data_IF_238333788150
#
_entry.id   IF_238333788150
#
_cell.length_a   1.000
_cell.length_b   1.000
_cell.length_c   1.000
_cell.angle_alpha   90.00
_cell.angle_beta   90.00
_cell.angle_gamma   90.00
#
_symmetry.space_group_name_H-M   'P 1'
#
loop_
_entity.id
_entity.type
_entity.pdbx_description
1 polymer ?
#
# COMPACT_ATOMS: atom_id res chain seq x y z
N UNK A 1 17.27 -28.06 -7.53
CA UNK A 1 18.12 -27.35 -6.89
C UNK A 1 17.59 -26.40 -5.19
N UNK A 2 19.00 -26.49 -4.50
CA UNK A 2 18.65 -26.36 -3.33
C UNK A 2 18.41 -24.61 -3.71
N UNK A 3 17.14 -24.29 -2.73
CA UNK A 3 16.89 -23.18 -2.49
C UNK A 3 17.62 -22.30 -1.47
N UNK A 4 18.36 -20.88 -1.74
CA UNK A 4 19.12 -20.00 -1.20
C UNK A 4 18.20 -19.41 0.13
N UNK A 5 18.40 -19.20 1.43
CA UNK A 5 17.84 -18.86 2.99
C UNK A 5 16.83 -17.72 2.29
N UNK A 6 17.84 -16.82 1.44
CA UNK A 6 16.95 -15.46 1.40
C UNK A 6 16.05 -15.44 0.06
N UNK A 7 16.06 -16.55 -0.95
CA UNK A 7 14.96 -16.29 -1.97
C UNK A 7 13.97 -17.18 -0.86
N UNK A 8 14.26 -18.20 -0.11
CA UNK A 8 13.02 -18.89 0.29
C UNK A 8 12.74 -17.71 1.73
N UNK A 9 13.16 -17.07 2.18
CA UNK A 9 12.51 -16.53 2.75
C UNK A 9 11.41 -14.98 2.58
N UNK A 10 12.21 -14.34 1.06
CA UNK A 10 11.27 -13.56 0.06
C UNK A 10 9.80 -14.95 -0.15
N UNK A 11 9.73 -15.84 -0.95
CA UNK A 11 8.59 -16.69 -1.36
C UNK A 11 8.32 -16.92 -0.01
N UNK A 12 8.77 -17.26 1.46
CA UNK A 12 7.62 -17.11 2.61
C UNK A 12 7.13 -16.09 2.71
N UNK A 13 7.77 -14.87 2.69
CA UNK A 13 6.83 -13.48 2.69
C UNK A 13 5.88 -13.36 1.71
N UNK A 14 5.87 -13.68 1.01
CA UNK A 14 4.79 -13.87 -0.93
C UNK A 14 3.39 -14.75 -0.24
N UNK A 15 3.84 -15.85 0.17
CA UNK A 15 2.88 -16.64 0.46
C UNK A 15 1.75 -16.32 1.54
N UNK A 16 2.74 -15.16 2.41
CA UNK A 16 2.17 -15.13 3.53
C UNK A 16 1.09 -13.61 2.99
N UNK A 17 1.66 -13.10 2.27
CA UNK A 17 0.89 -11.78 1.72
C UNK A 17 -0.30 -12.43 0.91
N UNK A 18 -0.18 -13.71 0.13
CA UNK A 18 -1.31 -14.39 -0.60
C UNK A 18 -2.25 -14.95 0.49
N UNK A 19 -2.61 -15.60 1.39
CA UNK A 19 -2.84 -16.66 2.09
C UNK A 19 -2.35 -16.11 3.49
N UNK A 20 -2.32 -15.12 4.10
CA UNK A 20 -2.63 -14.34 5.05
C UNK A 20 -1.92 -15.33 6.44
N UNK A 21 -1.74 -16.70 5.75
CA UNK A 21 -0.70 -17.30 6.87
C UNK A 21 0.15 -18.81 6.45
N UNK A 22 1.15 -18.96 7.16
CA UNK A 22 1.90 -20.10 6.50
C UNK A 22 1.88 -21.41 7.17
N UNK A 23 1.95 -22.61 6.92
CA UNK A 23 2.64 -23.69 8.08
C UNK A 23 3.72 -24.42 7.38
N UNK A 24 4.35 -24.39 8.64
CA UNK A 24 5.72 -25.38 8.87
C UNK A 24 5.62 -26.71 7.76
N UNK A 25 4.76 -27.39 7.94
CA UNK A 25 4.73 -28.33 7.33
C UNK A 25 4.42 -28.12 5.94
N UNK A 26 3.64 -27.54 5.77
CA UNK A 26 3.79 -27.16 3.71
C UNK A 26 4.41 -26.41 3.38
N UNK A 27 5.57 -25.62 4.07
CA UNK A 27 6.60 -25.08 3.52
C UNK A 27 8.13 -26.17 3.48
N UNK A 28 7.71 -26.70 4.42
CA UNK A 28 8.75 -27.82 4.63
C UNK A 28 8.77 -28.70 3.16
N UNK A 29 7.26 -29.39 2.98
CA UNK A 29 6.95 -30.17 1.58
C UNK A 29 7.71 -29.07 0.02
N UNK A 30 7.10 -27.74 0.45
CA UNK A 30 6.98 -27.11 -0.66
C UNK A 30 8.56 -26.53 -1.06
N UNK A 31 9.84 -26.62 0.08
CA UNK A 31 10.66 -26.27 0.01
C UNK A 31 11.37 -27.23 -0.39
N UNK A 32 11.39 -28.40 -0.23
CA UNK A 32 12.24 -30.00 0.51
C UNK A 32 13.45 -29.48 1.00
N UNK A 33 12.85 -29.27 2.26
CA UNK A 33 13.92 -29.32 3.52
C UNK A 33 12.95 -29.54 4.74
N UNK A 34 13.96 -29.49 6.18
CA UNK A 34 13.21 -30.08 6.93
C UNK A 34 12.72 -29.06 7.75
N UNK A 35 11.17 -29.32 8.84
CA UNK A 35 10.45 -28.46 9.59
C UNK A 35 11.40 -27.87 10.45
N UNK A 36 12.49 -28.25 10.77
CA UNK A 36 13.44 -27.42 11.84
C UNK A 36 14.13 -26.39 11.20
N UNK A 37 14.59 -26.29 9.62
CA UNK A 37 15.13 -25.38 8.75
C UNK A 37 13.93 -24.15 8.63
N UNK A 38 13.14 -24.68 8.69
CA UNK A 38 11.75 -23.59 8.66
C UNK A 38 11.45 -23.01 9.82
N UNK A 39 11.27 -23.70 10.77
CA UNK A 39 11.27 -22.97 11.82
C UNK A 39 12.74 -22.52 12.43
N UNK A 40 13.52 -22.55 12.14
CA UNK A 40 15.04 -21.25 11.97
C UNK A 40 14.50 -19.73 11.01
N UNK A 41 14.38 -20.24 9.66
CA UNK A 41 13.57 -19.35 8.73
C UNK A 41 12.53 -18.61 9.35
N UNK A 42 11.55 -19.28 9.82
CA UNK A 42 10.69 -18.23 10.67
C UNK A 42 10.87 -17.36 11.97
N UNK A 43 12.06 -18.18 12.46
CA UNK A 43 12.43 -17.67 13.95
C UNK A 43 13.32 -16.21 13.23
N UNK A 44 13.91 -16.52 13.08
CA UNK A 44 15.44 -15.36 11.90
C UNK A 44 14.21 -14.11 11.16
N UNK A 45 13.65 -14.83 10.71
CA UNK A 45 12.37 -13.49 10.24
C UNK A 45 11.85 -12.68 11.27
N UNK A 46 11.28 -13.37 11.96
CA UNK A 46 10.11 -12.83 13.21
C UNK A 46 11.35 -11.87 14.14
N UNK A 47 12.63 -12.15 14.10
CA UNK A 47 13.55 -11.12 14.82
C UNK A 47 14.03 -10.05 14.08
N UNK A 48 13.57 -9.95 12.90
CA UNK A 48 13.13 -8.86 11.97
C UNK A 48 12.10 -8.17 11.39
N UNK A 49 11.25 -8.28 12.50
CA UNK A 49 9.91 -7.60 12.52
C UNK A 49 8.79 -8.31 11.29
N UNK A 50 9.24 -9.16 10.57
CA UNK A 50 8.84 -9.17 9.49
C UNK A 50 7.86 -10.24 9.15
N UNK A 51 7.30 -10.95 10.24
CA UNK A 51 6.17 -11.92 10.52
C UNK A 51 6.19 -12.20 11.76
N UNK A 52 5.06 -13.02 12.55
CA UNK A 52 4.73 -13.80 13.84
C UNK A 52 4.60 -14.80 13.65
N UNK A 53 5.44 -15.69 14.50
CA UNK A 53 5.62 -17.16 14.72
C UNK A 53 4.12 -17.60 15.72
N UNK A 54 3.63 -18.08 15.26
CA UNK A 54 2.43 -19.18 15.75
C UNK A 54 2.34 -20.73 15.91
N UNK A 55 1.56 -21.63 16.83
CA UNK A 55 1.95 -22.46 16.63
C UNK A 55 1.49 -23.37 15.22
N UNK A 56 3.19 -23.70 14.78
CA UNK A 56 2.83 -24.87 13.81
C UNK A 56 2.94 -24.22 12.31
N UNK A 57 3.23 -22.73 12.96
CA UNK A 57 3.20 -21.63 11.07
C UNK A 57 4.03 -20.29 11.41
N UNK A 58 3.27 -19.64 10.59
CA UNK A 58 3.34 -17.99 10.92
C UNK A 58 2.14 -17.20 10.20
N UNK A 59 2.19 -16.15 10.66
CA UNK A 59 1.35 -15.04 10.27
C UNK A 59 1.91 -13.74 9.99
N UNK A 60 1.45 -12.54 9.09
CA UNK A 60 1.92 -11.33 9.33
C UNK A 60 1.61 -10.71 10.51
N UNK A 61 2.56 -9.89 11.12
CA UNK A 61 2.26 -9.38 12.47
C UNK A 61 1.37 -8.31 12.42
N UNK A 62 0.56 -8.08 13.56
CA UNK A 62 -0.69 -7.26 13.58
C UNK A 62 -0.08 -5.86 13.30
N UNK A 63 0.49 -5.43 13.04
CA UNK A 63 0.90 -4.60 12.29
C UNK A 63 1.00 -4.18 10.69
N UNK A 64 1.08 -5.41 10.51
CA UNK A 64 0.55 -6.10 9.35
C UNK A 64 -0.77 -7.30 8.57
N UNK A 65 -1.79 -7.10 9.43
CA UNK A 65 -3.01 -7.57 9.06
C UNK A 65 -3.54 -6.84 7.52
N UNK A 66 -4.49 -7.79 6.89
CA UNK A 66 -4.55 -7.70 5.50
C UNK A 66 -5.36 -6.62 5.05
N UNK A 67 -5.88 -5.65 6.02
CA UNK A 67 -6.15 -4.41 5.89
C UNK A 67 -5.18 -3.81 5.88
N UNK A 68 -3.84 -3.64 6.58
CA UNK A 68 -3.02 -3.26 5.90
C UNK A 68 -0.91 -3.25 5.60
N UNK A 69 -0.83 -4.55 5.27
CA UNK A 69 -0.38 -5.25 4.20
C UNK A 69 -0.12 -5.33 2.97
N UNK A 70 -0.89 -4.86 2.34
CA UNK A 70 -0.65 -4.39 0.96
C UNK A 70 -0.02 -3.42 0.58
N UNK A 71 0.86 -3.12 0.70
CA UNK A 71 2.23 -2.40 -0.08
C UNK A 71 1.80 -1.63 -1.31
N UNK A 72 1.62 -0.38 -1.78
CA UNK A 72 1.10 0.13 -2.21
C UNK A 72 1.71 -0.28 -3.43
N UNK A 73 2.99 -0.61 -3.70
CA UNK A 73 3.88 -1.02 -4.75
C UNK A 73 2.93 -2.43 -5.19
N UNK A 74 2.68 -3.50 -4.68
CA UNK A 74 2.00 -4.66 -5.11
C UNK A 74 0.65 -4.61 -5.65
N UNK A 75 0.34 -3.48 -5.21
CA UNK A 75 -1.31 -3.05 -5.93
C UNK A 75 -1.14 -1.82 -6.95
N UNK A 76 -0.01 -1.27 -7.28
CA UNK A 76 -0.32 -0.55 -8.64
C UNK A 76 -0.87 -1.00 -9.52
N UNK A 77 0.09 -1.98 -10.19
CA UNK A 77 -0.65 -2.82 -11.40
C UNK A 77 -1.52 -3.66 -11.44
N UNK A 78 -1.70 -4.71 -10.21
CA UNK A 78 -3.24 -4.97 -10.28
C UNK A 78 -5.02 -4.56 -10.33
N UNK A 79 -5.08 -4.84 -11.59
CA UNK A 79 -6.80 -4.62 -11.88
C UNK A 79 -6.36 -3.47 -12.79
N UNK A 80 -5.45 -2.64 -13.26
CA UNK A 80 -4.60 -1.23 -13.96
C UNK A 80 -5.87 -0.59 -14.82
N UNK A 81 -6.49 -1.94 -15.47
CA UNK A 81 -8.15 -1.25 -16.54
C UNK A 81 -8.55 -0.70 -15.79
N UNK A 82 -9.62 -1.63 -14.98
CA UNK A 82 -10.68 -1.36 -13.79
C UNK A 82 -10.46 -0.02 -13.44
N UNK A 83 -9.15 0.21 -12.75
CA UNK A 83 -8.91 1.56 -11.63
C UNK A 83 -8.58 2.61 -12.57
N UNK A 84 -8.30 2.59 -13.63
CA UNK A 84 -8.43 4.05 -14.74
C UNK A 84 -9.51 3.86 -15.55
N UNK A 85 -10.52 2.66 -15.74
CA UNK A 85 -11.75 3.27 -15.87
C UNK A 85 -12.55 3.97 -15.10
N UNK A 86 -12.18 3.50 -13.95
CA UNK A 86 -12.62 4.82 -12.58
C UNK A 86 -12.15 5.77 -12.43
N UNK A 87 -10.96 6.00 -12.78
CA UNK A 87 -10.45 7.63 -13.16
C UNK A 87 -11.29 8.35 -13.95
N UNK A 88 -11.17 7.69 -15.26
CA UNK A 88 -12.09 8.33 -16.69
C UNK A 88 -12.94 8.70 -15.96
N UNK A 89 -13.93 7.37 -15.28
CA UNK A 89 -15.18 8.33 -15.12
C UNK A 89 -14.84 9.17 -14.00
N UNK A 90 -14.74 9.06 -12.93
CA UNK A 90 -14.69 9.95 -11.25
C UNK A 90 -14.05 11.36 -11.87
N UNK A 91 -13.03 11.74 -12.77
CA UNK A 91 -13.20 12.98 -13.05
C UNK A 91 -13.64 13.90 -13.70
N UNK A 92 -14.93 13.14 -14.51
CA UNK A 92 -15.50 14.17 -15.10
C UNK A 92 -16.66 14.42 -13.63
N UNK A 93 -17.04 14.39 -12.66
CA UNK A 93 -17.71 14.32 -11.09
C UNK A 93 -17.19 15.93 -11.16
N UNK A 94 -15.68 16.46 -11.31
CA UNK A 94 -14.76 17.22 -10.64
C UNK A 94 -15.03 18.90 -11.28
N UNK A 95 -15.16 19.51 -10.98
CA UNK A 95 -15.31 20.82 -11.35
C UNK A 95 -14.25 21.62 -10.76
N UNK A 96 -14.19 22.88 -11.56
CA UNK A 96 -12.98 23.88 -11.51
C UNK A 96 -13.56 24.74 -10.42
N UNK A 97 -12.71 24.82 -9.40
CA UNK A 97 -12.52 25.41 -8.02
C UNK A 97 -12.87 24.32 -7.08
N UNK A 98 -13.24 23.49 -7.30
CA UNK A 98 -13.74 21.95 -6.12
C UNK A 98 -12.13 21.51 -5.13
N UNK A 99 -12.75 21.28 -3.86
CA UNK A 99 -11.66 20.68 -2.95
C UNK A 99 -11.67 19.45 -2.91
N UNK A 100 -10.50 18.17 -3.66
CA UNK A 100 -11.00 17.12 -3.15
C UNK A 100 -9.93 16.26 -2.36
N UNK A 101 -10.12 15.14 -2.16
CA UNK A 101 -9.51 14.58 -1.21
C UNK A 101 -8.72 13.13 -1.87
N UNK A 102 -7.84 13.07 -1.76
CA UNK A 102 -7.62 11.25 -2.36
C UNK A 102 -6.94 10.20 -1.29
N UNK A 103 -7.36 10.05 -0.84
CA UNK A 103 -7.05 8.99 0.31
C UNK A 103 -5.87 7.98 -0.08
N UNK A 104 -5.07 7.27 0.33
CA UNK A 104 -4.49 6.23 -0.01
C UNK A 104 -4.28 5.12 -0.80
N UNK A 105 -4.92 5.53 -1.99
CA UNK A 105 -5.38 4.48 -2.76
C UNK A 105 -4.12 4.47 -4.28
N UNK A 106 -4.42 3.41 -4.48
CA UNK A 106 -4.08 3.37 -6.36
C UNK A 106 -4.73 3.37 -7.09
N UNK A 107 -5.98 3.01 -6.83
CA UNK A 107 -6.97 3.90 -7.68
C UNK A 107 -6.97 5.68 -7.63
N UNK A 108 -6.90 5.92 -6.87
CA UNK A 108 -6.29 7.57 -6.32
C UNK A 108 -5.42 7.80 -7.10
N UNK A 109 -4.25 7.19 -7.41
CA UNK A 109 -2.77 7.45 -8.04
C UNK A 109 -3.65 7.23 -9.67
N UNK A 110 -4.02 6.64 -9.97
CA UNK A 110 -4.63 6.37 -11.57
C UNK A 110 -5.79 7.69 -11.56
N UNK A 111 -6.40 8.16 -10.93
CA UNK A 111 -7.56 9.87 -10.74
C UNK A 111 -6.60 10.45 -10.78
N UNK A 112 -5.35 10.48 -9.96
CA UNK A 112 -4.56 12.12 -9.77
C UNK A 112 -3.76 11.74 -11.12
N UNK A 113 -3.39 11.20 -11.92
CA UNK A 113 -2.81 11.13 -13.47
C UNK A 113 -3.95 11.37 -14.34
N UNK A 114 -5.42 10.99 -14.46
CA UNK A 114 -6.32 11.83 -15.20
C UNK A 114 -6.71 13.11 -14.83
N UNK A 115 -6.43 13.46 -13.54
CA UNK A 115 -6.92 15.27 -12.87
C UNK A 115 -5.73 15.65 -13.36
N UNK A 116 -4.54 15.32 -13.71
CA UNK A 116 -3.08 15.92 -14.28
C UNK A 116 -3.11 16.31 -16.15
N UNK A 117 -3.42 15.28 -16.50
CA UNK A 117 -3.60 15.34 -18.19
C UNK A 117 -4.66 16.24 -18.66
N UNK A 118 -5.80 16.55 -17.72
CA UNK A 118 -6.99 17.72 -17.95
C UNK A 118 -6.91 19.03 -17.35
N UNK A 119 -5.25 19.33 -17.06
CA UNK A 119 -5.24 20.60 -16.31
C UNK A 119 -6.24 21.14 -15.39
N UNK A 120 -7.00 20.43 -14.57
CA UNK A 120 -8.32 20.47 -14.08
C UNK A 120 -7.25 22.33 -12.66
N UNK A 121 -8.10 23.07 -13.09
CA UNK A 121 -8.37 24.65 -11.67
C UNK A 121 -9.00 23.87 -10.52
N UNK A 122 -8.05 23.06 -9.79
CA UNK A 122 -8.84 22.41 -8.22
C UNK A 122 -7.85 22.81 -7.24
N UNK A 123 -8.21 22.00 -5.75
CA UNK A 123 -7.02 22.16 -4.84
C UNK A 123 -7.50 20.33 -4.54
N UNK A 124 -6.09 19.58 -4.64
CA UNK A 124 -6.13 18.20 -4.12
C UNK A 124 -4.99 18.49 -3.08
N UNK A 125 -6.18 17.39 -1.68
CA UNK A 125 -5.50 17.55 -0.75
C UNK A 125 -5.04 15.47 -0.40
N UNK A 126 -4.14 15.43 -0.06
CA UNK A 126 -3.51 13.58 -0.06
C UNK A 126 -2.71 13.66 1.36
N UNK A 127 -2.46 12.39 2.20
CA UNK A 127 -1.57 11.74 2.36
C UNK A 127 -0.77 10.94 1.94
N UNK A 128 -0.73 10.93 0.59
CA UNK A 128 -0.19 9.61 -0.39
C UNK A 128 0.74 10.31 -0.92
N UNK A 129 2.30 10.07 -1.05
CA UNK A 129 3.47 10.25 -1.95
C UNK A 129 3.70 10.09 -3.27
N UNK A 130 2.94 8.93 -3.61
CA UNK A 130 2.83 8.89 -5.14
C UNK A 130 2.04 10.18 -5.58
N UNK A 131 0.93 10.47 -4.85
CA UNK A 131 0.07 11.28 -5.17
C UNK A 131 0.83 12.41 -5.15
N UNK A 132 1.11 13.16 -4.54
CA UNK A 132 2.19 14.37 -3.84
C UNK A 132 3.40 13.92 -5.42
N UNK A 133 3.87 13.42 -5.63
CA UNK A 133 4.84 13.27 -6.98
C UNK A 133 4.06 13.45 -8.25
N UNK A 134 3.09 12.90 -8.72
CA UNK A 134 2.60 13.63 -9.49
C UNK A 134 1.88 14.85 -9.75
N UNK A 135 1.45 15.36 -8.67
CA UNK A 135 1.53 17.13 -8.66
C UNK A 135 2.31 18.07 -8.53
N UNK A 136 3.65 17.38 -8.06
CA UNK A 136 4.48 18.64 -7.77
C UNK A 136 5.40 19.04 -9.27
N UNK A 137 4.48 18.32 -10.40
CA UNK A 137 5.04 19.12 -11.75
C UNK A 137 3.94 19.65 -12.37
N UNK A 138 2.65 20.13 -11.75
CA UNK A 138 1.48 21.00 -12.12
C UNK A 138 1.42 21.97 -11.43
N UNK A 139 1.31 22.65 -12.65
CA UNK A 139 0.95 24.51 -12.13
C UNK A 139 -0.35 24.74 -11.53
N UNK A 140 -1.31 24.06 -12.54
CA UNK A 140 -3.14 24.62 -12.09
C UNK A 140 -3.25 23.88 -11.05
N UNK A 141 -3.14 22.31 -10.63
CA UNK A 141 -3.57 22.03 -9.23
C UNK A 141 -3.02 22.31 -8.28
N UNK A 142 -3.48 23.17 -7.20
CA UNK A 142 -2.99 23.87 -5.77
C UNK A 142 -2.77 22.25 -4.95
N UNK A 143 -1.93 21.79 -5.30
CA UNK A 143 -1.85 20.65 -4.15
C UNK A 143 -1.35 20.66 -2.93
N UNK A 144 -1.63 20.05 -1.74
CA UNK A 144 -1.46 20.40 -0.23
C UNK A 144 -1.24 18.78 0.57
N UNK A 145 -0.01 18.41 0.87
CA UNK A 145 0.31 17.30 0.82
C UNK A 145 -0.15 17.32 2.68
N UNK A 146 -1.10 16.07 3.58
CA UNK A 146 -1.50 15.89 4.96
C UNK A 146 0.35 15.10 5.67
N UNK A 147 0.81 16.11 6.45
CA UNK A 147 1.79 15.81 7.25
C UNK A 147 1.18 14.38 8.43
N UNK A 148 2.24 13.55 8.88
CA UNK A 148 1.38 12.77 10.00
C UNK A 148 3.11 11.88 10.10
N UNK A 149 2.70 10.18 10.84
CA UNK A 149 3.37 9.43 11.01
C UNK A 149 3.74 8.81 9.82
N UNK A 150 4.72 8.21 8.83
CA UNK A 150 5.30 8.17 7.80
C UNK A 150 4.59 6.79 7.76
N UNK A 151 4.27 5.89 6.51
CA UNK A 151 3.94 4.70 6.69
C UNK A 151 4.42 3.92 5.32
N UNK A 152 5.72 3.07 5.20
CA UNK A 152 6.44 2.52 4.63
C UNK A 152 5.90 1.78 3.21
N UNK A 153 4.72 0.64 4.23
CA UNK A 153 3.70 0.02 3.27
C UNK A 153 2.49 1.06 2.32
N UNK A 154 2.43 1.65 3.15
CA UNK A 154 1.75 2.48 1.98
C UNK A 154 1.50 3.94 1.74
N UNK A 155 3.22 3.52 1.54
CA UNK A 155 4.06 5.11 1.14
C UNK A 155 3.23 6.84 1.10
N UNK A 156 2.76 6.96 2.79
CA UNK A 156 1.93 7.82 2.80
C UNK A 156 2.42 8.02 4.67
N UNK A 157 1.65 9.29 4.92
CA UNK A 157 1.22 9.49 6.60
C UNK A 157 -0.33 9.50 6.81
N UNK A 158 -0.17 8.72 7.91
CA UNK A 158 -0.78 8.07 8.86
C UNK A 158 -0.86 8.96 10.02
N UNK A 159 -2.14 8.06 11.13
CA UNK A 159 -2.38 8.39 12.79
C UNK A 159 -3.44 9.69 12.85
N UNK A 160 -2.99 10.11 13.96
CA UNK A 160 -3.84 11.08 14.55
C UNK A 160 -3.65 12.43 14.05
N UNK A 161 -2.46 12.87 13.78
CA UNK A 161 -1.53 14.11 13.57
C UNK A 161 -2.46 14.67 11.91
N UNK A 162 -2.48 13.49 11.24
CA UNK A 162 -2.96 13.39 9.49
C UNK A 162 -4.64 13.95 9.89
N UNK A 163 -5.12 13.13 10.52
CA UNK A 163 -6.49 13.25 11.15
C UNK A 163 -7.24 14.14 11.69
N UNK A 164 -6.32 14.93 12.43
CA UNK A 164 -6.27 16.56 12.86
C UNK A 164 -6.13 17.47 12.00
N UNK A 165 -5.03 17.30 10.99
CA UNK A 165 -4.67 18.44 10.03
C UNK A 165 -5.53 18.33 8.54
N UNK A 166 -6.59 17.02 8.72
CA UNK A 166 -7.61 16.87 7.85
C UNK A 166 -9.16 17.80 8.25
N UNK A 167 -8.99 17.79 9.45
CA UNK A 167 -10.33 19.13 9.82
C UNK A 167 -10.39 19.86 9.66
N UNK A 168 -9.19 20.69 8.99
CA UNK A 168 -8.95 21.77 8.91
C UNK A 168 -9.87 22.01 7.37
N UNK A 169 -10.14 21.65 6.90
CA UNK A 169 -10.42 21.76 4.76
C UNK A 169 -11.73 20.71 5.45
N UNK A 170 -12.90 21.57 4.28
CA UNK A 170 -14.44 21.10 3.95
C UNK A 170 -13.72 20.55 2.26
N UNK A 171 -14.24 19.36 1.88
CA UNK A 171 -13.80 18.70 0.58
C UNK A 171 -14.91 18.80 0.22
N UNK A 172 -15.24 19.19 -1.32
CA UNK A 172 -16.28 19.14 -1.99
C UNK A 172 -16.37 17.57 -2.33
N UNK A 173 -15.61 17.16 -2.72
CA UNK A 173 -15.21 15.31 -2.90
C UNK A 173 -14.44 14.63 -2.47
N UNK A 174 -14.72 13.48 -1.94
CA UNK A 174 -13.71 12.21 -1.04
C UNK A 174 -13.60 10.63 -1.31
#
# INVERSE_FOLDING_TARGET
KKMFVEERHQEILHLLQENEKVKVKELSKRFEVTEDCIRKDLASMEAKDLLKRTYGGAVLPDTMHPGHTNFVSTRKDKNIKEKQQIAKKAVKLIRPGDMIFLDISTTNIELAKEIQKQELEITVISCMMDIAQIFSQTKKVKFILLGGEFNRAQNGFLGELTVQMMKNFRFDIC
#
